data_IF_911431796293
#
_entry.id   IF_911431796293
#
_cell.length_a   1.000
_cell.length_b   1.000
_cell.length_c   1.000
_cell.angle_alpha   90.00
_cell.angle_beta   90.00
_cell.angle_gamma   90.00
#
_symmetry.space_group_name_H-M   'P 1'
#
loop_
_entity.id
_entity.type
_entity.pdbx_description
1 polymer ?
#
# COMPACT_ATOMS: atom_id res chain seq x y z
N UNK A 1 21.36 3.62 7.08
CA UNK A 1 22.31 2.34 6.78
C UNK A 1 21.41 1.17 5.97
N UNK A 2 21.21 0.48 5.03
CA UNK A 2 19.99 0.16 4.46
C UNK A 2 20.86 -1.52 4.62
N UNK A 3 19.96 -2.42 4.68
CA UNK A 3 20.30 -3.96 5.20
C UNK A 3 20.36 -4.53 3.66
N UNK A 4 20.99 -5.49 4.05
CA UNK A 4 21.83 -6.54 3.02
C UNK A 4 20.84 -6.30 1.77
N UNK A 5 21.17 -6.31 0.22
CA UNK A 5 20.82 -6.10 -0.64
C UNK A 5 19.73 -7.06 -1.55
N UNK A 6 20.25 -8.80 -0.56
CA UNK A 6 20.10 -9.50 -0.96
C UNK A 6 19.06 -10.55 -0.14
N UNK A 7 18.65 -9.63 0.97
CA UNK A 7 17.58 -10.30 1.83
C UNK A 7 15.95 -10.00 1.50
N UNK A 8 15.58 -10.79 0.59
CA UNK A 8 14.21 -10.93 -0.11
C UNK A 8 13.20 -11.67 0.68
N UNK A 9 13.27 -11.48 2.38
CA UNK A 9 11.72 -12.45 2.85
C UNK A 9 10.52 -11.88 1.93
N UNK A 10 9.79 -13.27 2.11
CA UNK A 10 8.19 -12.72 1.79
C UNK A 10 7.43 -11.60 2.29
N UNK A 11 7.19 -11.74 3.81
CA UNK A 11 6.70 -10.53 4.48
C UNK A 11 7.40 -9.01 3.37
N UNK A 12 8.52 -9.00 3.34
CA UNK A 12 9.22 -7.26 3.00
C UNK A 12 7.97 -6.84 1.81
N UNK A 13 7.03 -7.56 0.93
CA UNK A 13 6.05 -7.11 0.12
C UNK A 13 4.77 -6.17 0.86
N UNK A 14 4.94 -6.14 2.51
CA UNK A 14 4.18 -5.85 3.43
C UNK A 14 4.48 -4.55 3.72
N UNK A 15 6.10 -4.68 3.97
CA UNK A 15 7.14 -3.20 3.65
C UNK A 15 7.02 -2.02 2.32
N UNK A 16 6.66 -2.91 1.07
CA UNK A 16 6.78 -1.91 0.25
C UNK A 16 5.06 -1.77 0.41
N UNK A 17 4.36 -2.73 0.50
CA UNK A 17 2.91 -1.85 0.50
C UNK A 17 3.28 -0.80 1.37
N UNK A 18 3.73 -0.62 3.07
CA UNK A 18 3.78 0.76 3.44
C UNK A 18 4.79 1.87 2.96
N UNK A 19 5.73 1.79 2.08
CA UNK A 19 6.29 2.31 1.56
C UNK A 19 5.23 3.04 0.55
N UNK A 20 4.58 2.41 0.00
CA UNK A 20 3.87 2.98 -1.22
C UNK A 20 2.37 3.71 -0.47
N UNK A 21 1.89 3.27 1.16
CA UNK A 21 1.09 4.33 1.70
C UNK A 21 2.10 5.51 2.20
N UNK A 22 3.13 5.49 2.55
CA UNK A 22 3.71 6.82 3.14
C UNK A 22 3.62 7.56 1.69
N UNK A 23 4.63 7.22 0.60
CA UNK A 23 4.51 8.24 -0.73
C UNK A 23 2.96 8.31 -1.22
N UNK A 24 1.85 7.69 -0.97
CA UNK A 24 0.41 8.10 -0.96
C UNK A 24 0.07 9.33 -0.73
N UNK A 25 0.57 9.27 1.01
CA UNK A 25 0.44 10.55 2.03
C UNK A 25 0.76 11.49 1.59
N UNK A 26 2.15 11.75 1.45
CA UNK A 26 2.85 12.48 0.60
C UNK A 26 2.55 13.76 -0.21
N UNK A 27 2.15 12.67 -1.34
CA UNK A 27 1.44 13.09 -2.62
C UNK A 27 -0.09 13.86 -2.21
N UNK A 28 -0.54 13.17 -1.63
CA UNK A 28 -2.19 13.67 -1.17
C UNK A 28 -2.11 14.53 -0.51
N UNK A 29 -1.17 14.66 0.63
CA UNK A 29 -1.23 16.00 1.30
C UNK A 29 -0.56 17.51 0.41
N UNK A 30 0.24 17.09 -0.14
CA UNK A 30 0.60 18.09 -1.19
C UNK A 30 -0.76 18.49 -2.03
N UNK A 31 -1.25 17.40 -2.36
CA UNK A 31 -2.62 17.62 -3.58
C UNK A 31 -3.78 18.78 -2.68
N UNK A 32 -4.07 17.80 -1.40
CA UNK A 32 -4.93 19.21 -0.44
C UNK A 32 -4.76 20.57 -0.21
N UNK A 33 -2.90 20.57 -0.05
CA UNK A 33 -2.42 21.94 0.24
C UNK A 33 -2.79 22.84 -1.24
N UNK A 34 -2.50 22.24 -2.59
CA UNK A 34 -2.24 23.00 -3.34
C UNK A 34 -3.74 23.44 -4.09
N UNK A 35 -4.63 22.19 -4.00
CA UNK A 35 -6.21 22.50 -4.15
C UNK A 35 -6.87 23.79 -4.05
N UNK A 36 -7.38 24.57 -4.73
CA UNK A 36 -8.42 25.53 -4.02
C UNK A 36 -9.53 25.53 -4.71
N UNK A 37 -10.58 26.05 -3.60
CA UNK A 37 -12.29 25.60 -3.92
C UNK A 37 -12.83 25.75 -5.06
N UNK A 38 -12.23 26.99 -5.76
CA UNK A 38 -12.67 27.39 -7.15
C UNK A 38 -12.06 26.30 -7.85
N UNK A 39 -11.43 25.73 -8.28
CA UNK A 39 -10.35 24.54 -8.88
C UNK A 39 -11.47 22.80 -9.27
N UNK A 40 -12.48 22.84 -9.96
CA UNK A 40 -13.25 22.15 -9.89
C UNK A 40 -12.15 20.83 -10.69
N UNK A 41 -11.24 20.78 -10.95
CA UNK A 41 -11.01 19.80 -12.02
C UNK A 41 -9.97 19.30 -10.74
N UNK A 42 -9.49 20.02 -9.79
CA UNK A 42 -8.01 19.97 -9.28
C UNK A 42 -9.25 19.41 -8.08
N UNK A 43 -10.19 19.35 -7.71
CA UNK A 43 -11.06 18.59 -6.85
C UNK A 43 -11.32 17.74 -6.97
N UNK A 44 -11.74 17.55 -8.57
CA UNK A 44 -11.98 15.98 -8.92
C UNK A 44 -10.68 15.07 -8.91
N UNK A 45 -9.90 15.66 -9.48
CA UNK A 45 -8.62 14.73 -8.86
C UNK A 45 -8.10 14.47 -7.43
N UNK A 46 -8.29 15.36 -7.07
CA UNK A 46 -8.11 15.04 -4.86
C UNK A 46 -9.03 13.56 -4.62
N UNK A 47 -10.14 14.21 -5.28
CA UNK A 47 -11.57 13.20 -4.26
C UNK A 47 -11.04 11.55 -5.28
N UNK A 48 -10.48 11.49 -6.60
CA UNK A 48 -10.07 10.31 -7.35
C UNK A 48 -9.07 9.41 -6.79
N UNK A 49 -8.24 10.25 -6.27
CA UNK A 49 -6.66 9.87 -5.62
C UNK A 49 -7.11 9.61 -4.01
N UNK A 50 -7.89 10.15 -3.74
CA UNK A 50 -8.33 9.74 -2.09
C UNK A 50 -9.69 7.85 -2.25
N UNK A 51 -10.38 8.47 -3.65
CA UNK A 51 -11.20 6.38 -3.75
C UNK A 51 -10.32 5.37 -4.13
N UNK A 52 -9.29 5.99 -4.76
CA UNK A 52 -8.41 4.88 -5.16
C UNK A 52 -7.02 4.04 -3.85
N UNK A 53 -7.29 5.05 -3.12
CA UNK A 53 -6.18 4.55 -1.87
C UNK A 53 -6.71 3.81 -0.61
N UNK A 54 -8.41 4.97 -0.01
CA UNK A 54 -8.80 4.77 1.14
C UNK A 54 -9.13 3.22 1.38
N UNK A 55 -9.56 2.21 0.44
CA UNK A 55 -10.24 1.01 0.81
C UNK A 55 -8.58 0.35 0.87
N UNK A 56 -7.55 0.50 0.52
CA UNK A 56 -6.47 0.14 0.60
C UNK A 56 -5.44 0.17 1.93
N UNK A 57 -5.43 1.51 2.87
CA UNK A 57 -4.88 2.07 3.68
C UNK A 57 -5.95 1.56 4.58
N UNK A 58 -7.68 1.25 5.16
CA UNK A 58 -8.42 0.74 5.73
C UNK A 58 -8.08 -0.29 5.81
N UNK A 59 -8.27 -1.22 4.84
CA UNK A 59 -7.99 -2.61 4.60
C UNK A 59 -6.93 -3.34 5.44
N UNK A 60 -5.67 -2.51 5.28
CA UNK A 60 -4.48 -2.68 5.18
C UNK A 60 -3.94 -2.73 7.27
N UNK A 61 -4.42 -1.44 7.60
CA UNK A 61 -3.80 -1.04 8.65
C UNK A 61 -5.41 -1.87 9.65
N UNK A 62 -6.46 -1.80 9.47
CA UNK A 62 -7.35 -3.15 10.47
C UNK A 62 -7.54 -4.26 10.16
N UNK A 63 -7.28 -4.49 8.64
CA UNK A 63 -7.95 -6.12 8.42
C UNK A 63 -6.17 -7.01 8.63
N UNK A 64 -5.07 -6.97 7.79
CA UNK A 64 -4.19 -7.13 7.44
C UNK A 64 -3.37 -7.22 8.53
N UNK A 65 -2.78 -6.25 9.10
CA UNK A 65 -2.07 -5.78 10.07
C UNK A 65 -2.80 -6.36 11.59
N UNK A 66 -3.86 -5.70 11.96
CA UNK A 66 -4.16 -6.04 13.31
C UNK A 66 -4.77 -7.83 13.52
N UNK A 67 -5.31 -8.33 12.48
CA UNK A 67 -5.67 -9.65 12.34
C UNK A 67 -5.39 -10.85 11.78
N UNK A 68 -4.23 -10.28 11.53
CA UNK A 68 -3.29 -11.36 10.77
C UNK A 68 -1.63 -10.96 11.24
N UNK A 69 -1.07 -10.25 10.84
CA UNK A 69 0.34 -10.19 11.14
C UNK A 69 0.62 -9.68 12.41
N UNK A 70 0.01 -9.07 13.51
CA UNK A 70 -0.07 -8.73 14.54
C UNK A 70 -0.02 -9.33 15.70
N UNK A 71 -1.08 -10.53 15.32
CA UNK A 71 -1.31 -11.39 16.25
C UNK A 71 0.46 -12.30 16.08
N UNK A 72 -0.09 -13.23 14.79
CA UNK A 72 1.06 -14.03 14.62
C UNK A 72 3.02 -13.46 15.09
N UNK A 73 3.30 -12.15 15.11
CA UNK A 73 4.33 -11.66 16.19
C UNK A 73 4.08 -11.65 17.37
N UNK A 74 2.95 -11.26 18.10
CA UNK A 74 2.92 -11.50 19.42
C UNK A 74 2.73 -12.56 19.73
N UNK A 75 2.31 -13.90 18.92
CA UNK A 75 2.92 -15.33 19.09
C UNK A 75 4.70 -15.46 19.55
N UNK A 76 5.15 -15.22 18.56
CA UNK A 76 6.61 -15.23 18.72
C UNK A 76 7.08 -14.51 19.58
N UNK A 77 6.80 -13.42 19.72
CA UNK A 77 7.69 -12.03 20.96
C UNK A 77 6.00 -11.75 21.59
N UNK A 78 5.78 -12.18 22.98
CA UNK A 78 4.64 -11.47 23.73
C UNK A 78 4.78 -10.22 23.76
N UNK A 79 3.27 -9.38 22.93
CA UNK A 79 2.99 -8.32 23.06
C UNK A 79 3.77 -7.27 22.05
N UNK A 80 4.57 -7.59 21.76
CA UNK A 80 5.65 -7.33 20.94
C UNK A 80 4.86 -5.86 19.65
N UNK A 81 3.65 -6.38 19.18
CA UNK A 81 2.70 -5.81 18.44
C UNK A 81 1.13 -4.97 18.90
N UNK A 82 1.86 -4.90 20.32
CA UNK A 82 -0.34 -4.40 21.23
C UNK A 82 0.00 -3.09 20.95
N UNK A 83 1.65 -1.83 21.21
CA UNK A 83 0.85 -0.33 20.86
C UNK A 83 0.70 -0.58 19.34
N UNK A 84 0.90 -1.05 18.61
CA UNK A 84 0.88 -0.91 17.74
C UNK A 84 -1.09 -0.99 16.83
N UNK A 85 -1.23 -1.97 17.27
CA UNK A 85 -2.63 -2.51 17.16
C UNK A 85 -3.76 -1.47 18.08
N UNK A 86 -3.90 -1.12 18.47
CA UNK A 86 -4.55 0.53 19.17
C UNK A 86 -4.40 1.79 18.19
N UNK A 87 -2.58 2.06 17.55
CA UNK A 87 -2.72 3.08 16.70
C UNK A 87 -2.82 2.42 15.70
N UNK A 88 -3.55 1.05 14.98
CA UNK A 88 -4.04 1.26 13.61
C UNK A 88 -5.23 1.56 13.83
N UNK A 89 -6.06 1.01 15.08
CA UNK A 89 -7.64 1.45 15.10
C UNK A 89 -7.54 2.70 15.16
N UNK A 90 -6.94 3.60 15.83
CA UNK A 90 -7.11 5.11 16.19
C UNK A 90 -7.06 5.98 14.17
N UNK A 91 -5.79 5.11 13.55
CA UNK A 91 -5.83 5.57 12.61
C UNK A 91 -7.03 5.35 11.41
N UNK A 92 -7.56 3.83 11.67
CA UNK A 92 -8.50 3.72 10.77
C UNK A 92 -9.91 4.98 10.82
N UNK A 93 -10.25 5.24 12.61
CA UNK A 93 -11.57 6.50 12.61
C UNK A 93 -10.52 7.70 11.61
N UNK A 94 -9.76 7.50 12.04
CA UNK A 94 -9.29 9.10 10.96
C UNK A 94 -9.77 8.75 9.30
N UNK A 95 -9.42 8.11 8.85
CA UNK A 95 -9.74 7.43 7.62
C UNK A 95 -11.16 7.80 7.27
N UNK A 96 -11.69 6.78 8.12
CA UNK A 96 -13.55 7.48 7.30
C UNK A 96 -13.71 9.00 8.08
N UNK A 97 -12.85 9.67 8.73
CA UNK A 97 -13.15 11.27 8.86
C UNK A 97 -12.59 11.72 7.91
N UNK A 98 -11.46 11.24 6.77
CA UNK A 98 -11.13 12.03 5.70
C UNK A 98 -11.75 11.16 4.76
N UNK A 99 -12.47 10.26 4.56
CA UNK A 99 -13.70 9.86 3.54
C UNK A 99 -14.82 11.07 3.68
N UNK A 100 -15.60 10.77 4.63
CA UNK A 100 -16.34 11.95 4.84
C UNK A 100 -16.04 13.29 4.47
N UNK A 101 -14.51 13.56 4.74
CA UNK A 101 -14.57 15.36 4.26
C UNK A 101 -14.78 15.09 2.54
N UNK A 102 -13.62 13.96 2.09
CA UNK A 102 -13.86 14.12 0.49
C UNK A 102 -15.15 13.81 -0.61
N UNK A 103 -15.99 13.40 0.65
CA UNK A 103 -17.68 13.23 -0.02
C UNK A 103 -18.30 14.29 0.35
N UNK A 104 -17.97 15.28 1.29
CA UNK A 104 -18.67 16.47 1.62
C UNK A 104 -18.27 17.46 0.31
N UNK A 105 -16.60 17.19 0.22
CA UNK A 105 -16.20 18.20 -0.83
C UNK A 105 -16.62 17.54 -2.59
N UNK A 106 -17.22 16.20 -2.81
CA UNK A 106 -17.53 16.12 -3.80
C UNK A 106 -18.72 16.63 -4.02
N UNK A 107 -19.74 16.22 -2.91
CA UNK A 107 -21.20 16.91 -2.91
C UNK A 107 -21.33 18.87 -2.85
N UNK A 108 -20.07 19.00 -2.85
CA UNK A 108 -20.37 20.98 -2.39
C UNK A 108 -20.47 21.66 -3.53
N UNK A 109 -21.54 22.03 -4.21
CA UNK A 109 -21.78 22.84 -5.26
C UNK A 109 -21.64 24.43 -5.16
N UNK A 110 -20.83 25.26 -4.62
CA UNK A 110 -20.47 26.41 -4.55
C UNK A 110 -19.09 26.43 -3.80
N UNK A 111 -18.62 27.49 -4.36
CA UNK A 111 -17.00 27.42 -3.60
C UNK A 111 -16.79 27.98 -2.23
N UNK A 112 -17.95 28.62 -1.35
CA UNK A 112 -18.18 28.37 -0.33
C UNK A 112 -18.06 27.25 0.57
N UNK A 113 -19.20 26.04 0.03
CA UNK A 113 -19.23 25.51 0.30
C UNK A 113 -18.01 24.32 0.18
N UNK A 114 -17.73 24.42 -0.99
CA UNK A 114 -16.18 23.64 -1.05
C UNK A 114 -15.00 24.19 -0.53
N UNK A 115 -14.78 25.30 -0.19
CA UNK A 115 -13.80 26.09 0.68
C UNK A 115 -13.77 24.88 2.31
N UNK A 116 -15.16 25.16 2.75
CA UNK A 116 -15.32 24.59 4.03
C UNK A 116 -14.98 23.14 3.88
N UNK A 117 -15.61 22.63 2.64
CA UNK A 117 -14.85 20.79 2.59
C UNK A 117 -13.47 20.67 3.04
N UNK A 118 -12.67 21.42 2.17
CA UNK A 118 -11.55 21.67 1.98
C UNK A 118 -10.54 22.19 3.43
N UNK A 119 -11.13 22.79 3.73
CA UNK A 119 -10.46 22.99 5.44
C UNK A 119 -10.67 22.02 6.39
N UNK A 120 -12.21 21.33 6.09
CA UNK A 120 -12.12 20.77 7.06
C UNK A 120 -11.11 19.08 6.81
N UNK A 121 -11.07 19.00 4.95
CA UNK A 121 -9.84 17.61 4.54
C UNK A 121 -8.58 18.14 5.43
N UNK A 122 -7.67 19.21 5.11
CA UNK A 122 -7.00 19.78 5.98
C UNK A 122 -6.60 19.62 7.16
N UNK A 123 -7.96 19.76 8.06
CA UNK A 123 -7.53 19.81 9.22
C UNK A 123 -7.61 18.36 9.42
N UNK A 124 -8.44 16.83 9.02
CA UNK A 124 -8.71 15.52 9.04
C UNK A 124 -7.27 15.31 8.64
N UNK A 125 -6.05 15.87 7.90
CA UNK A 125 -5.08 15.27 7.05
C UNK A 125 -3.84 15.53 7.55
N UNK A 126 -3.95 16.74 8.37
CA UNK A 126 -2.81 17.32 8.16
C UNK A 126 -1.44 16.84 9.40
N UNK A 127 -1.57 16.29 10.75
CA UNK A 127 -1.22 16.27 11.69
C UNK A 127 -1.24 14.66 11.46
N UNK A 128 -2.53 14.11 11.02
CA UNK A 128 -2.90 12.73 11.17
C UNK A 128 -1.44 11.77 10.32
N UNK A 129 -1.46 12.61 8.97
CA UNK A 129 -0.21 11.81 8.00
C UNK A 129 0.66 11.88 8.50
N UNK A 130 1.47 12.80 9.55
CA UNK A 130 3.08 12.88 9.93
C UNK A 130 2.71 11.49 10.79
N UNK A 131 1.50 11.32 11.82
CA UNK A 131 1.92 10.40 12.94
C UNK A 131 1.58 9.32 12.04
N UNK A 132 0.91 9.14 11.30
CA UNK A 132 1.02 7.55 10.20
C UNK A 132 2.30 7.33 9.78
N UNK A 133 2.67 8.12 9.17
CA UNK A 133 4.49 7.99 8.41
C UNK A 133 5.51 7.50 9.78
N UNK A 134 5.38 8.57 10.68
CA UNK A 134 5.69 7.88 11.62
C UNK A 134 5.81 6.53 12.41
N UNK A 135 4.09 6.49 12.59
CA UNK A 135 3.94 4.92 12.84
C UNK A 135 4.35 3.76 11.97
N UNK A 136 4.08 4.11 10.46
CA UNK A 136 5.00 3.20 9.43
C UNK A 136 6.23 2.85 9.72
N UNK A 137 6.81 3.87 10.03
CA UNK A 137 8.67 4.02 10.01
C UNK A 137 8.95 2.93 11.04
N UNK A 138 7.98 3.24 12.34
CA UNK A 138 8.36 2.32 13.72
C UNK A 138 8.10 0.71 14.04
N UNK A 139 7.04 0.74 13.23
CA UNK A 139 6.58 -0.58 12.56
C UNK A 139 7.66 -1.31 12.10
N UNK A 140 8.26 -0.43 11.12
CA UNK A 140 9.64 -1.23 10.40
C UNK A 140 10.73 -1.09 10.75
N UNK A 141 10.98 -0.32 11.63
CA UNK A 141 12.26 -0.43 12.64
C UNK A 141 12.46 -1.66 13.82
N UNK A 142 10.94 -2.00 14.34
CA UNK A 142 10.66 -2.46 15.71
C UNK A 142 10.02 -3.69 15.25
N UNK A 143 8.97 -4.26 14.58
CA UNK A 143 8.56 -5.48 14.16
C UNK A 143 8.89 -6.44 13.10
N UNK A 144 9.48 -5.57 12.07
CA UNK A 144 10.04 -6.39 11.26
C UNK A 144 11.76 -6.97 11.04
N UNK A 145 12.48 -6.50 12.13
CA UNK A 145 13.76 -7.55 12.62
C UNK A 145 12.88 -8.28 13.25
N UNK A 146 11.65 -8.36 14.24
CA UNK A 146 11.39 -9.26 15.18
C UNK A 146 11.24 -10.71 13.70
N UNK A 147 10.54 -9.95 12.69
CA UNK A 147 9.57 -11.07 11.87
C UNK A 147 10.71 -11.84 11.27
N UNK A 148 11.88 -11.06 10.34
CA UNK A 148 13.10 -11.43 9.79
C UNK A 148 14.19 -12.63 10.59
N UNK A 149 14.25 -12.08 12.05
CA UNK A 149 14.89 -13.11 13.03
C UNK A 149 14.70 -14.16 13.58
N UNK A 150 13.03 -14.26 13.84
CA UNK A 150 12.71 -15.67 14.18
C UNK A 150 11.49 -15.67 14.42
N UNK A 151 10.48 -15.46 12.99
CA UNK A 151 9.92 -16.49 11.78
C UNK A 151 10.76 -17.05 10.99
N UNK A 152 10.38 -18.54 10.38
CA UNK A 152 10.75 -19.06 9.60
C UNK A 152 10.42 -18.84 8.12
N UNK A 153 11.25 -19.25 7.26
CA UNK A 153 10.09 -18.77 5.77
C UNK A 153 8.59 -19.03 5.18
N UNK A 154 8.63 -20.51 5.57
CA UNK A 154 7.16 -20.65 6.17
C UNK A 154 6.05 -20.04 6.58
N UNK A 155 6.55 -19.34 7.89
CA UNK A 155 5.21 -18.53 8.41
C UNK A 155 5.29 -17.19 7.88
N UNK A 156 6.51 -16.81 6.91
CA UNK A 156 6.42 -15.94 6.02
C UNK A 156 5.30 -15.66 5.01
N UNK A 157 5.79 -17.08 4.40
CA UNK A 157 4.92 -17.46 3.03
C UNK A 157 3.58 -17.49 3.60
N UNK A 158 2.92 -18.26 4.79
CA UNK A 158 2.03 -18.18 5.22
C UNK A 158 1.49 -17.02 5.30
N UNK A 159 1.28 -16.19 6.30
CA UNK A 159 1.11 -14.77 6.56
C UNK A 159 1.08 -14.01 5.41
N UNK A 160 1.64 -13.91 4.63
CA UNK A 160 1.62 -13.46 2.94
C UNK A 160 0.19 -13.56 2.44
N UNK A 161 0.23 -14.85 2.14
CA UNK A 161 -0.62 -15.90 2.06
C UNK A 161 -2.17 -15.46 2.33
N UNK A 162 -2.14 -15.18 3.38
CA UNK A 162 -3.45 -14.85 4.49
C UNK A 162 -3.85 -13.61 4.55
N UNK A 163 -3.09 -12.80 4.70
CA UNK A 163 -3.03 -11.72 4.60
C UNK A 163 -4.17 -11.49 3.71
N UNK A 164 -4.21 -11.25 2.46
CA UNK A 164 -4.67 -10.74 1.68
C UNK A 164 -5.61 -11.57 0.15
N UNK A 165 -7.09 -11.70 0.05
CA UNK A 165 -7.32 -12.59 -0.89
C UNK A 165 -6.92 -12.33 -2.54
N UNK A 166 -7.22 -13.11 -3.02
CA UNK A 166 -7.41 -12.87 -4.64
C UNK A 166 -7.82 -11.64 -5.64
N UNK A 167 -8.42 -11.18 -4.88
CA UNK A 167 -9.12 -10.40 -5.26
C UNK A 167 -8.81 -8.70 -5.02
N UNK A 168 -8.70 -9.00 -3.47
CA UNK A 168 -7.92 -7.55 -2.66
C UNK A 168 -6.16 -7.71 -3.61
N UNK A 169 -5.94 -8.86 -3.91
CA UNK A 169 -4.32 -8.55 -4.55
C UNK A 169 -4.72 -8.29 -6.17
N UNK A 170 -5.61 -8.21 -6.31
CA UNK A 170 -5.64 -7.99 -8.16
C UNK A 170 -5.68 -6.28 -8.24
N UNK A 171 -6.42 -5.25 -6.97
CA UNK A 171 -6.43 -3.88 -6.29
C UNK A 171 -5.12 -3.02 -6.00
N UNK A 172 -4.49 -4.45 -5.36
CA UNK A 172 -3.06 -3.74 -4.42
C UNK A 172 -2.21 -3.43 -4.84
N UNK A 173 -1.44 -4.60 -6.20
CA UNK A 173 -0.47 -4.89 -6.47
C UNK A 173 -0.36 -3.91 -7.65
N UNK A 174 -1.43 -3.62 -8.61
CA UNK A 174 -1.00 -1.99 -9.11
C UNK A 174 -1.01 -0.75 -8.38
N UNK A 175 -1.24 -0.93 -7.38
CA UNK A 175 -1.47 0.55 -7.06
C UNK A 175 -0.82 0.74 -6.05
N UNK A 176 -0.06 -0.46 -5.34
CA UNK A 176 1.12 -0.12 -4.50
C UNK A 176 2.71 -0.16 -5.83
N UNK A 177 2.59 -0.80 -6.76
CA UNK A 177 3.19 -0.66 -7.90
C UNK A 177 3.65 1.27 -8.46
N UNK A 178 2.00 1.38 -8.16
CA UNK A 178 2.15 3.30 -9.23
C UNK A 178 2.98 3.95 -7.58
N UNK A 179 2.45 3.80 -6.69
CA UNK A 179 3.20 4.66 -5.65
C UNK A 179 4.55 4.17 -5.29
N UNK A 180 5.17 3.01 -5.29
CA UNK A 180 6.24 2.92 -5.65
C UNK A 180 7.39 4.00 -6.30
N UNK A 181 8.44 4.94 -5.29
CA UNK A 181 9.05 5.46 -5.96
C UNK A 181 10.30 5.65 -7.17
N UNK A 182 10.85 4.21 -7.17
CA UNK A 182 11.91 3.51 -8.16
C UNK A 182 11.59 2.47 -8.88
N UNK A 183 12.01 1.89 -9.94
CA UNK A 183 12.13 0.56 -10.80
C UNK A 183 12.63 -0.23 -9.69
N UNK A 184 13.65 -0.07 -9.08
CA UNK A 184 14.27 -1.09 -8.14
C UNK A 184 13.23 -1.48 -6.93
N UNK A 185 12.69 -0.74 -6.26
CA UNK A 185 11.58 -1.10 -5.38
C UNK A 185 10.47 -2.09 -5.82
N UNK A 186 9.96 -1.31 -7.04
CA UNK A 186 8.91 -2.22 -7.75
C UNK A 186 8.88 -3.42 -8.02
N UNK A 187 10.36 -4.10 -8.43
CA UNK A 187 10.66 -4.87 -8.86
C UNK A 187 11.02 -5.91 -7.31
N UNK A 188 11.82 -4.96 -6.29
CA UNK A 188 11.45 -6.15 -4.53
C UNK A 188 10.53 -6.25 -4.54
N UNK A 189 9.77 -5.80 -4.50
CA UNK A 189 8.23 -6.01 -4.57
C UNK A 189 7.63 -7.26 -4.80
N UNK A 190 7.98 -7.34 -6.74
CA UNK A 190 7.53 -8.46 -7.14
C UNK A 190 7.96 -9.66 -6.97
N UNK A 191 9.37 -9.31 -6.38
CA UNK A 191 10.16 -10.71 -6.30
C UNK A 191 9.86 -10.98 -4.98
N UNK A 192 9.63 -9.96 -4.12
CA UNK A 192 9.11 -10.81 -2.64
C UNK A 192 7.41 -11.79 -2.72
N UNK A 193 6.38 -11.00 -3.36
CA UNK A 193 5.39 -11.68 -4.16
C UNK A 193 5.68 -13.33 -4.59
N UNK A 194 6.63 -12.87 -5.67
CA UNK A 194 6.54 -14.48 -6.86
C UNK A 194 7.61 -15.53 -5.61
N UNK A 195 8.49 -15.13 -4.53
CA UNK A 195 9.06 -15.88 -3.76
C UNK A 195 8.07 -16.31 -2.31
N UNK A 196 7.04 -15.83 -2.19
CA UNK A 196 5.69 -16.39 -1.36
C UNK A 196 5.14 -17.01 -2.33
N UNK A 197 4.72 -16.60 -3.63
CA UNK A 197 3.76 -17.58 -4.09
C UNK A 197 3.66 -17.66 -5.20
N UNK A 198 5.04 -18.25 -5.73
CA UNK A 198 5.41 -18.80 -7.01
C UNK A 198 4.28 -19.18 -8.08
N UNK A 199 3.73 -19.72 -7.40
CA UNK A 199 2.38 -20.84 -8.21
C UNK A 199 1.16 -19.51 -9.00
N UNK A 200 1.36 -18.31 -7.80
CA UNK A 200 0.95 -16.79 -8.49
C UNK A 200 1.45 -16.03 -9.65
N UNK A 201 2.21 -16.73 -9.73
CA UNK A 201 3.51 -15.32 -10.42
C UNK A 201 2.69 -14.85 -12.00
N UNK A 202 2.25 -15.53 -12.73
CA UNK A 202 1.50 -15.46 -13.87
C UNK A 202 0.21 -14.52 -13.49
N UNK A 203 -0.51 -14.68 -12.49
CA UNK A 203 -1.49 -14.12 -11.99
C UNK A 203 -1.42 -12.71 -11.25
N UNK A 204 -0.75 -12.72 -10.69
CA UNK A 204 -0.03 -11.47 -10.56
C UNK A 204 0.63 -10.62 -11.66
N UNK A 205 0.95 -11.16 -12.54
CA UNK A 205 1.03 -10.92 -13.91
C UNK A 205 -0.05 -9.80 -14.47
N UNK A 206 -1.36 -11.24 -14.68
CA UNK A 206 -2.39 -10.37 -14.99
C UNK A 206 -2.90 -9.30 -14.50
N UNK A 207 -2.94 -9.38 -12.78
CA UNK A 207 -3.44 -7.98 -12.09
C UNK A 207 -2.61 -6.62 -13.05
N UNK A 208 -1.02 -6.66 -12.83
CA UNK A 208 -0.01 -5.76 -13.37
C UNK A 208 -0.56 -4.86 -14.23
N UNK A 209 -0.28 -5.79 -16.14
CA UNK A 209 -0.62 -5.50 -17.36
C UNK A 209 -2.08 -4.96 -17.65
N UNK A 210 -2.91 -5.22 -16.55
CA UNK A 210 -4.59 -4.94 -16.82
C UNK A 210 -4.43 -2.82 -16.53
N UNK A 211 -3.66 -2.42 -15.42
CA UNK A 211 -3.53 -1.67 -14.72
C UNK A 211 -2.46 -0.50 -14.93
N UNK A 212 -1.30 -0.76 -15.12
CA UNK A 212 -0.47 -0.08 -15.17
C UNK A 212 0.25 -0.10 -16.74
N UNK A 213 0.81 1.26 -16.81
CA UNK A 213 1.59 1.34 -18.51
C UNK A 213 2.30 0.85 -19.16
N UNK A 214 2.32 0.69 -20.20
CA UNK A 214 2.73 -0.19 -21.35
C UNK A 214 4.69 0.27 -20.97
N UNK A 215 4.75 1.60 -20.81
CA UNK A 215 5.98 1.57 -20.38
C UNK A 215 6.66 0.64 -18.87
N UNK A 216 5.63 0.57 -18.15
CA UNK A 216 6.20 0.45 -16.78
C UNK A 216 6.10 -1.31 -17.34
N UNK A 217 5.07 -1.40 -17.67
CA UNK A 217 4.99 -3.18 -17.79
C UNK A 217 6.03 -3.74 -18.78
N UNK A 218 6.61 -3.08 -19.48
CA UNK A 218 7.97 -3.27 -20.63
C UNK A 218 9.05 -3.74 -19.34
N UNK A 219 8.98 -2.55 -18.80
CA UNK A 219 9.80 -2.51 -18.18
C UNK A 219 10.31 -3.24 -16.56
N UNK A 220 9.16 -3.76 -16.40
CA UNK A 220 8.96 -4.58 -14.95
C UNK A 220 9.56 -6.24 -15.97
N UNK A 221 8.53 -6.52 -17.38
CA UNK A 221 8.28 -7.39 -17.59
C UNK A 221 10.02 -8.13 -17.93
N UNK A 222 10.74 -6.85 -18.60
CA UNK A 222 11.82 -7.17 -19.02
C UNK A 222 13.19 -7.85 -17.66
N UNK A 223 12.80 -7.50 -16.72
CA UNK A 223 13.71 -8.24 -15.46
C UNK A 223 13.20 -9.24 -14.97
N UNK A 224 11.40 -9.40 -14.98
CA UNK A 224 10.62 -10.49 -14.31
C UNK A 224 10.15 -11.23 -15.56
N UNK A 225 10.44 -11.57 -16.41
CA UNK A 225 10.01 -12.31 -17.46
C UNK A 225 8.60 -13.22 -16.84
N UNK A 226 8.44 -14.16 -15.38
CA UNK A 226 8.29 -15.07 -15.20
C UNK A 226 6.72 -14.47 -14.82
N UNK A 227 6.89 -12.89 -14.42
CA UNK A 227 5.27 -12.27 -14.69
C UNK A 227 4.35 -12.42 -16.18
N UNK A 228 4.74 -12.70 -17.05
CA UNK A 228 4.52 -12.57 -18.42
C UNK A 228 3.14 -13.44 -18.29
N UNK A 229 2.14 -13.29 -18.89
CA UNK A 229 0.71 -14.68 -18.73
C UNK A 229 0.86 -15.52 -19.69
N UNK A 230 0.77 -16.43 -19.60
CA UNK A 230 0.64 -17.84 -20.47
C UNK A 230 -0.09 -17.06 -21.74
N UNK A 231 0.37 -17.45 -23.15
CA UNK A 231 -0.68 -16.87 -23.86
C UNK A 231 -0.40 -15.14 -24.54
N UNK A 232 0.23 -14.40 -23.50
CA UNK A 232 1.01 -13.04 -24.35
C UNK A 232 1.84 -12.71 -24.75
N UNK A 233 1.96 -11.86 -25.32
CA UNK A 233 2.91 -11.84 -26.55
C UNK A 233 4.58 -11.75 -25.06
N UNK A 234 5.19 -12.12 -26.13
CA UNK A 234 6.95 -11.86 -25.08
C UNK A 234 6.79 -12.88 -23.89
N UNK A 235 5.63 -14.04 -24.15
CA UNK A 235 5.98 -15.51 -23.65
C UNK A 235 6.23 -16.33 -23.57
N UNK A 236 7.51 -16.59 -22.74
CA UNK A 236 8.31 -18.26 -23.54
C UNK A 236 8.41 -19.34 -22.28
N UNK A 237 8.55 -20.46 -22.20
CA UNK A 237 8.48 -21.19 -21.55
C UNK A 237 9.51 -21.24 -21.48
N UNK A 238 10.43 -20.31 -21.01
CA UNK A 238 11.84 -20.49 -20.20
C UNK A 238 11.77 -22.16 -19.37
N UNK A 239 13.10 -22.65 -20.13
CA UNK A 239 13.23 -23.90 -19.93
C UNK A 239 14.11 -24.27 -18.27
#
# INVERSE_FOLDING_TARGET
MWRNPNNWLPLQAVLYIDEALDNFIHAFQKAVSATKAEDLQGVARLAAMWTTAEPHLHRHLVRHKNAVLFPALNEVVGGVADSFTGLNMRSADRVVRAHNAVQALLDATTPETRAAALDTLRNATSTWFTELSAQLTREHQVLYPVAEKLMTLQVHKALLKHMWDAQEWAALVPWTLRHLPTKDRRLRMLRALQWAMPERTQQIGLYIVRDVDAVMWADLTRDMPALIPRGMPGWSQYL
#
